data_IF_695145902159
#
_entry.id   IF_695145902159
#
_cell.length_a   1.000
_cell.length_b   1.000
_cell.length_c   1.000
_cell.angle_alpha   90.00
_cell.angle_beta   90.00
_cell.angle_gamma   90.00
#
_symmetry.space_group_name_H-M   'P 1'
#
loop_
_entity.id
_entity.type
_entity.pdbx_description
1 polymer ?
#
# COMPACT_ATOMS: atom_id res chain seq x y z
N UNK A 1 21.74 -6.15 -9.64
CA UNK A 1 22.46 -7.63 -9.01
C UNK A 1 22.39 -7.70 -7.83
N UNK A 2 23.18 -6.66 -6.73
CA UNK A 2 23.43 -6.69 -5.62
C UNK A 2 22.45 -6.74 -4.93
N UNK A 3 21.23 -6.08 -4.48
CA UNK A 3 20.02 -6.10 -3.97
C UNK A 3 19.58 -7.80 -4.23
N UNK A 4 19.49 -8.00 -5.40
CA UNK A 4 18.93 -9.90 -5.51
C UNK A 4 19.84 -11.13 -4.76
N UNK A 5 21.22 -10.52 -5.03
CA UNK A 5 22.08 -11.74 -4.24
C UNK A 5 22.08 -11.22 -2.66
N UNK A 6 21.80 -10.29 -2.10
CA UNK A 6 22.00 -9.84 -0.63
C UNK A 6 20.28 -10.54 -0.25
N UNK A 7 19.43 -10.39 -1.25
CA UNK A 7 17.50 -11.23 -0.86
C UNK A 7 18.05 -12.51 -0.81
N UNK A 8 18.63 -13.14 -1.38
CA UNK A 8 18.86 -14.47 -2.04
C UNK A 8 20.01 -14.58 -0.53
N UNK A 9 20.86 -14.64 -0.28
CA UNK A 9 21.82 -14.84 0.89
C UNK A 9 21.10 -14.86 2.05
N UNK A 10 19.69 -14.08 2.31
CA UNK A 10 19.36 -14.00 3.24
C UNK A 10 17.49 -15.07 3.03
N UNK A 11 17.54 -15.60 2.42
CA UNK A 11 16.41 -16.29 2.16
C UNK A 11 15.16 -15.54 2.22
N UNK A 12 15.01 -14.91 1.59
CA UNK A 12 13.70 -13.35 1.65
C UNK A 12 13.92 -13.47 0.39
N UNK A 13 12.20 -12.76 0.03
CA UNK A 13 12.21 -12.35 -1.36
C UNK A 13 12.45 -10.75 -1.44
N UNK A 14 13.19 -10.27 -2.49
CA UNK A 14 13.62 -8.77 -2.69
C UNK A 14 12.20 -7.65 -2.12
N UNK A 15 11.46 -7.71 -2.55
CA UNK A 15 10.78 -6.96 -1.73
C UNK A 15 10.66 -7.02 0.13
N UNK A 16 10.71 -7.79 0.79
CA UNK A 16 10.96 -8.23 1.63
C UNK A 16 11.77 -7.40 2.43
N UNK A 17 13.37 -8.52 1.87
CA UNK A 17 14.38 -7.87 2.42
C UNK A 17 14.68 -5.97 1.85
N UNK A 18 14.29 -5.49 0.88
CA UNK A 18 14.30 -4.20 0.75
C UNK A 18 13.25 -3.40 1.70
N UNK A 19 12.05 -4.22 2.52
CA UNK A 19 11.29 -2.98 3.64
C UNK A 19 12.07 -3.91 5.09
N UNK A 20 12.94 -4.64 4.59
CA UNK A 20 13.57 -4.70 6.22
C UNK A 20 15.13 -3.73 6.27
N UNK A 21 15.66 -3.45 4.83
CA UNK A 21 16.57 -2.64 4.75
C UNK A 21 16.03 -1.11 5.48
N UNK A 22 14.83 -0.50 4.86
CA UNK A 22 14.30 0.35 5.15
C UNK A 22 13.92 1.20 6.95
N UNK A 23 13.79 -0.47 7.27
CA UNK A 23 13.63 -0.12 9.14
C UNK A 23 15.59 -0.10 9.80
N UNK A 24 16.37 -0.51 8.93
CA UNK A 24 17.58 -0.24 9.62
C UNK A 24 18.04 1.03 9.41
N UNK A 25 17.38 1.98 8.68
CA UNK A 25 17.69 3.55 8.15
C UNK A 25 16.79 4.80 8.25
N UNK A 26 16.05 4.25 9.45
CA UNK A 26 14.39 4.91 10.32
C UNK A 26 14.39 4.63 11.24
N UNK A 27 13.96 5.85 12.40
CA UNK A 27 13.83 5.42 14.16
C UNK A 27 12.09 4.80 14.36
N UNK A 28 11.29 4.82 12.96
CA UNK A 28 9.92 4.32 12.85
C UNK A 28 9.80 4.00 11.65
N UNK A 29 8.67 3.30 11.65
CA UNK A 29 7.97 3.04 9.81
C UNK A 29 7.38 3.94 8.97
N UNK A 30 7.11 5.01 9.39
CA UNK A 30 6.42 6.40 8.97
C UNK A 30 7.34 7.09 8.73
N UNK A 31 8.57 7.24 9.31
CA UNK A 31 9.80 7.77 9.03
C UNK A 31 10.21 7.61 7.46
N UNK A 32 9.84 6.08 7.40
CA UNK A 32 10.85 6.00 6.00
C UNK A 32 10.29 6.44 5.00
N UNK A 33 9.08 7.81 4.84
CA UNK A 33 8.83 8.18 3.84
C UNK A 33 9.48 9.61 3.64
N UNK A 34 10.38 10.08 4.86
CA UNK A 34 12.00 10.38 3.98
C UNK A 34 12.65 10.46 3.20
N UNK A 35 12.79 8.71 3.30
CA UNK A 35 14.23 8.65 2.09
C UNK A 35 13.28 8.70 0.90
N UNK A 36 12.50 8.92 0.62
CA UNK A 36 11.82 8.97 -0.70
C UNK A 36 11.81 10.67 -1.45
N UNK A 37 12.40 10.91 -0.36
CA UNK A 37 12.81 12.52 -0.81
C UNK A 37 13.37 12.91 -2.41
N UNK A 38 12.31 13.51 -3.27
CA UNK A 38 12.39 14.32 -4.57
C UNK A 38 11.92 12.89 -5.14
N UNK A 39 11.70 11.73 -5.06
CA UNK A 39 11.29 10.47 -5.68
C UNK A 39 9.73 10.34 -5.79
N UNK A 40 9.12 10.58 -6.83
CA UNK A 40 7.44 10.30 -6.99
C UNK A 40 7.38 9.25 -7.81
N UNK A 41 6.37 7.79 -7.36
CA UNK A 41 5.65 7.22 -8.33
C UNK A 41 4.47 6.85 -8.63
N UNK A 42 3.74 7.06 -9.90
CA UNK A 42 2.82 6.66 -9.97
C UNK A 42 2.42 5.38 -10.44
N UNK A 43 2.18 4.30 -9.59
CA UNK A 43 2.41 2.94 -10.14
C UNK A 43 1.18 2.14 -10.83
N UNK A 44 0.97 2.80 -12.02
CA UNK A 44 -0.35 2.58 -12.67
C UNK A 44 0.39 1.51 -14.21
N UNK A 45 0.81 0.58 -13.92
CA UNK A 45 1.20 -0.09 -14.65
C UNK A 45 0.40 -1.12 -15.64
N UNK A 46 -1.14 -1.08 -15.03
CA UNK A 46 -1.73 -1.52 -15.74
C UNK A 46 -2.59 -1.06 -15.88
N UNK A 47 -2.92 0.44 -15.91
CA UNK A 47 -4.22 1.49 -15.79
C UNK A 47 -4.40 1.79 -14.74
N UNK A 48 -5.13 2.74 -14.36
CA UNK A 48 -6.31 2.98 -13.26
C UNK A 48 -7.56 2.69 -13.22
N UNK A 49 -8.05 0.94 -12.55
CA UNK A 49 -9.04 0.79 -12.18
C UNK A 49 -9.76 1.63 -11.31
N UNK A 50 -9.84 2.12 -10.41
CA UNK A 50 -10.52 2.90 -9.52
C UNK A 50 -9.47 4.37 -9.12
N UNK A 51 -10.01 5.54 -8.48
CA UNK A 51 -11.30 5.70 -9.34
C UNK A 51 -11.69 6.41 -10.25
N UNK A 52 -10.53 6.10 -11.38
CA UNK A 52 -10.37 7.01 -12.71
C UNK A 52 -11.03 5.88 -13.34
N UNK A 53 -11.27 4.55 -13.97
CA UNK A 53 -11.42 3.82 -14.65
C UNK A 53 -10.84 4.24 -16.24
N UNK A 54 -9.57 4.31 -15.88
CA UNK A 54 -8.49 4.33 -17.54
C UNK A 54 -7.60 3.36 -17.56
N UNK A 55 -8.15 2.22 -18.53
CA UNK A 55 -7.53 0.98 -18.91
C UNK A 55 -6.20 1.35 -19.00
N UNK A 56 -6.05 2.49 -19.58
CA UNK A 56 -4.56 3.33 -20.86
C UNK A 56 -3.77 4.15 -19.89
N UNK A 57 -4.25 4.41 -18.19
CA UNK A 57 -2.94 4.77 -18.10
C UNK A 57 -1.98 4.20 -17.58
N UNK A 58 -0.46 4.91 -17.88
CA UNK A 58 0.39 4.47 -17.27
C UNK A 58 1.37 4.85 -15.94
N UNK A 59 2.10 3.68 -15.42
CA UNK A 59 3.00 4.51 -14.18
C UNK A 59 4.14 5.39 -15.23
N UNK A 60 4.33 6.17 -13.84
CA UNK A 60 4.82 7.60 -14.11
C UNK A 60 6.22 7.12 -12.66
N UNK A 61 7.11 7.25 -13.12
CA UNK A 61 8.85 7.60 -12.28
C UNK A 61 8.96 9.02 -12.70
N UNK A 62 9.19 9.43 -11.37
CA UNK A 62 9.81 11.21 -11.49
C UNK A 62 10.99 11.66 -9.93
N UNK A 63 11.53 12.69 -10.34
CA UNK A 63 12.89 12.74 -9.50
C UNK A 63 14.37 11.70 -9.23
N UNK A 64 13.89 10.94 -10.79
CA UNK A 64 15.32 9.78 -10.52
C UNK A 64 16.45 10.38 -11.30
N UNK A 65 17.73 10.39 -10.56
CA UNK A 65 19.07 10.94 -10.71
C UNK A 65 19.80 9.77 -11.50
N UNK A 66 21.13 10.12 -11.11
CA UNK A 66 22.23 9.02 -11.64
C UNK A 66 22.84 7.77 -10.80
N UNK A 67 22.04 8.37 -9.71
CA UNK A 67 22.76 7.35 -8.66
C UNK A 67 22.09 5.87 -8.79
N UNK A 68 23.11 4.97 -8.58
CA UNK A 68 22.78 3.11 -8.81
C UNK A 68 22.99 2.15 -7.96
N UNK A 69 23.10 3.26 -6.41
CA UNK A 69 23.60 2.37 -5.02
C UNK A 69 22.06 1.66 -4.73
N UNK A 70 22.32 0.86 -3.68
CA UNK A 70 21.23 0.35 -2.99
C UNK A 70 20.44 1.34 -2.19
N UNK A 71 20.74 2.71 -1.68
CA UNK A 71 19.86 3.99 -1.59
C UNK A 71 18.61 4.00 -1.94
N UNK A 72 19.28 4.37 -3.13
CA UNK A 72 18.69 4.99 -4.46
C UNK A 72 17.72 3.89 -4.38
N UNK A 73 17.56 2.64 -4.77
CA UNK A 73 16.78 1.44 -4.83
C UNK A 73 15.92 1.24 -3.67
N UNK A 74 16.30 1.57 -2.18
CA UNK A 74 15.58 1.89 -1.15
C UNK A 74 14.69 3.23 -0.92
N UNK A 75 15.19 4.27 -1.76
CA UNK A 75 14.12 5.25 -2.08
C UNK A 75 13.03 4.84 -2.92
N UNK A 76 13.49 4.47 -3.91
CA UNK A 76 12.69 4.27 -5.15
C UNK A 76 11.42 3.31 -4.78
N UNK A 77 11.66 2.62 -3.76
CA UNK A 77 11.12 1.24 -3.22
C UNK A 77 9.80 1.82 -2.11
N UNK A 78 10.73 2.63 -1.35
CA UNK A 78 9.38 3.63 -0.38
C UNK A 78 8.40 4.43 -1.77
N UNK A 79 8.89 5.16 -2.24
CA UNK A 79 8.44 6.13 -3.52
C UNK A 79 7.54 4.93 -3.98
N UNK A 80 7.56 3.75 -4.58
CA UNK A 80 6.49 2.66 -4.85
C UNK A 80 5.72 2.95 -3.80
N UNK A 81 5.51 2.66 -2.55
CA UNK A 81 4.79 2.36 -1.55
C UNK A 81 3.91 3.14 -1.26
N UNK A 82 4.55 4.40 -1.28
CA UNK A 82 4.02 5.58 -0.82
C UNK A 82 2.92 5.92 -1.93
N UNK A 83 3.15 6.09 -3.33
CA UNK A 83 2.33 5.83 -4.66
C UNK A 83 1.17 4.71 -4.56
N UNK A 84 1.27 3.30 -4.52
CA UNK A 84 -0.04 2.46 -3.71
C UNK A 84 -0.60 3.23 -2.73
N UNK A 85 -0.07 4.00 -1.52
CA UNK A 85 -1.07 4.15 -0.68
C UNK A 85 -1.55 5.58 -0.95
N UNK A 86 -0.92 6.68 -2.00
CA UNK A 86 -1.92 7.65 -2.54
C UNK A 86 -2.40 6.99 -3.68
N UNK A 87 -2.75 6.04 -4.32
CA UNK A 87 -3.75 5.86 -5.25
C UNK A 87 -5.18 4.87 -4.43
N UNK A 88 -4.62 4.43 -3.18
CA UNK A 88 -5.59 3.82 -2.37
C UNK A 88 -6.47 5.39 -1.70
N UNK A 89 -5.90 6.55 -1.43
CA UNK A 89 -6.15 7.80 -0.77
C UNK A 89 -7.26 8.51 -1.94
N UNK A 90 -6.84 7.98 -3.04
CA UNK A 90 -7.67 8.87 -4.50
C UNK A 90 -9.00 7.93 -3.89
N UNK A 91 -8.95 6.79 -4.05
CA UNK A 91 -10.30 5.63 -3.69
C UNK A 91 -11.05 6.52 -2.80
N UNK A 92 -10.47 6.33 -1.42
CA UNK A 92 -11.33 7.08 -0.36
C UNK A 92 -11.79 8.21 -0.45
N UNK A 93 -11.04 9.45 -1.12
CA UNK A 93 -11.46 10.68 -1.14
C UNK A 93 -12.95 10.77 -2.23
N UNK A 94 -12.67 9.43 -2.85
CA UNK A 94 -13.71 9.45 -3.83
C UNK A 94 -15.29 9.55 -3.30
N UNK A 95 -15.12 8.70 -2.42
CA UNK A 95 -16.14 7.49 -1.28
C UNK A 95 -16.79 8.11 -0.82
N UNK A 96 -15.54 9.44 -0.16
CA UNK A 96 -16.43 10.45 0.92
C UNK A 96 -16.98 11.40 0.04
N UNK A 97 -16.51 11.97 -1.27
CA UNK A 97 -17.25 13.14 -2.22
C UNK A 97 -18.57 12.05 -2.46
N UNK A 98 -18.54 10.77 -2.72
CA UNK A 98 -20.02 10.17 -2.74
C UNK A 98 -20.85 10.36 -1.10
N UNK A 99 -20.55 10.55 0.02
CA UNK A 99 -20.68 10.53 1.48
C UNK A 99 -20.84 9.34 1.89
N UNK A 100 -19.63 8.37 1.53
CA UNK A 100 -18.96 7.04 2.33
C UNK A 100 -18.19 7.07 3.40
N UNK A 101 -18.32 7.33 4.20
CA UNK A 101 -17.13 7.68 5.17
C UNK A 101 -16.17 6.28 5.77
N UNK A 102 -15.21 6.02 5.22
CA UNK A 102 -14.07 5.26 5.20
C UNK A 102 -13.27 4.99 6.33
N UNK A 103 -13.04 4.51 7.67
CA UNK A 103 -12.28 4.83 8.44
C UNK A 103 -11.19 3.76 8.99
N UNK A 104 -11.21 2.60 7.99
CA UNK A 104 -10.33 1.44 8.23
C UNK A 104 -10.46 1.03 6.77
N UNK A 105 -9.05 0.40 6.32
CA UNK A 105 -8.66 -0.37 5.52
C UNK A 105 -8.32 -1.45 5.67
N UNK A 106 -9.15 -2.83 5.29
CA UNK A 106 -8.70 -4.33 5.47
C UNK A 106 -7.55 -4.39 4.87
N UNK A 107 -6.35 -4.88 4.70
CA UNK A 107 -5.30 -5.42 4.26
C UNK A 107 -5.18 -6.60 4.01
N UNK A 108 -5.02 -7.43 3.08
CA UNK A 108 -5.02 -8.80 2.63
C UNK A 108 -3.88 -9.46 1.65
N UNK A 109 -3.28 -10.46 1.73
CA UNK A 109 -2.41 -10.70 0.60
C UNK A 109 -0.54 -10.67 1.17
N UNK A 110 0.07 -11.18 -0.30
CA UNK A 110 1.89 -10.77 0.05
C UNK A 110 2.19 -9.86 0.42
N UNK A 111 1.69 -9.08 -0.60
CA UNK A 111 2.76 -7.59 -0.29
C UNK A 111 2.42 -6.99 0.94
N UNK A 112 1.20 -6.89 1.10
CA UNK A 112 0.83 -6.37 2.78
C UNK A 112 0.70 -7.15 4.09
N UNK A 113 1.87 -8.09 4.12
CA UNK A 113 1.90 -8.89 5.04
C UNK A 113 3.26 -8.03 6.35
N UNK A 114 3.86 -7.44 5.24
CA UNK A 114 5.33 -6.73 5.73
C UNK A 114 4.59 -5.60 6.32
N UNK A 115 5.27 -5.56 8.43
CA UNK A 115 4.66 -3.87 8.79
C UNK A 115 4.76 -2.67 8.27
N UNK A 116 5.73 -2.55 8.09
CA UNK A 116 6.52 -1.02 6.99
C UNK A 116 5.25 -0.89 5.86
N UNK A 117 5.33 -2.05 5.32
CA UNK A 117 3.82 -1.97 4.07
C UNK A 117 2.35 -1.08 4.59
N UNK A 118 2.27 -2.34 5.79
CA UNK A 118 0.82 -1.64 6.43
C UNK A 118 1.12 -0.24 7.14
N UNK A 119 2.21 0.35 7.81
CA UNK A 119 2.42 1.52 8.23
C UNK A 119 2.37 2.72 6.89
N UNK A 120 2.92 2.32 6.24
CA UNK A 120 3.33 3.50 5.13
C UNK A 120 1.98 3.35 4.27
N UNK A 121 1.00 2.96 4.43
CA UNK A 121 -0.21 2.46 3.50
C UNK A 121 -1.31 3.56 4.33
N UNK A 122 -0.90 3.11 5.60
CA UNK A 122 -2.05 4.23 6.45
C UNK A 122 -1.80 5.43 6.74
N UNK A 123 -0.11 5.71 6.67
CA UNK A 123 0.03 7.28 6.87
C UNK A 123 -0.37 8.06 5.84
N UNK A 124 0.04 7.25 4.24
CA UNK A 124 -0.22 7.62 2.66
C UNK A 124 -2.16 8.19 2.76
N UNK A 125 -2.66 6.98 3.26
CA UNK A 125 -3.85 7.22 3.35
C UNK A 125 -4.62 7.93 4.21
N UNK A 126 -4.37 8.24 5.25
CA UNK A 126 -4.55 9.09 6.41
C UNK A 126 -6.28 8.08 7.30
N UNK A 127 -5.71 7.00 6.97
CA UNK A 127 -6.76 6.06 7.41
C UNK A 127 -6.34 4.67 7.85
N UNK A 128 -6.81 4.11 9.29
CA UNK A 128 -6.24 3.38 9.95
C UNK A 128 -6.40 1.63 8.74
N UNK A 129 -5.20 0.99 8.73
CA UNK A 129 -4.43 -0.33 8.20
C UNK A 129 -4.99 -1.27 9.43
N UNK A 130 -5.70 -2.07 8.88
CA UNK A 130 -6.04 -3.70 9.91
C UNK A 130 -5.75 -4.86 8.72
N UNK A 131 -4.61 -5.51 9.97
CA UNK A 131 -4.79 -7.10 9.22
C UNK A 131 -5.37 -7.97 9.41
N UNK A 132 -5.57 -9.34 9.16
CA UNK A 132 -6.57 -10.18 10.00
C UNK A 132 -5.34 -11.16 10.15
N UNK A 133 -5.62 -12.24 10.90
CA UNK A 133 -4.88 -13.47 11.52
C UNK A 133 -4.68 -14.37 10.21
N UNK A 134 -5.83 -14.26 9.12
CA UNK A 134 -5.58 -15.32 8.16
C UNK A 134 -4.69 -14.90 7.47
N UNK A 135 -3.62 -16.25 6.95
CA UNK A 135 -2.86 -15.99 5.95
C UNK A 135 -3.25 -16.03 4.55
N UNK A 136 -4.42 -16.76 4.36
CA UNK A 136 -5.34 -17.07 3.28
C UNK A 136 -6.90 -16.66 3.15
N UNK A 137 -7.17 -15.46 3.53
CA UNK A 137 -8.11 -14.64 3.12
C UNK A 137 -9.26 -15.11 2.57
N UNK A 138 -8.76 -15.12 1.22
CA UNK A 138 -9.39 -15.92 0.35
C UNK A 138 -10.44 -17.24 0.58
N UNK A 139 -9.35 -17.96 0.90
CA UNK A 139 -10.31 -18.99 1.18
C UNK A 139 -10.84 -19.24 2.79
N UNK A 140 -10.30 -18.54 3.20
CA UNK A 140 -11.55 -18.06 4.71
C UNK A 140 -12.95 -17.62 4.38
N UNK A 141 -12.78 -16.33 3.66
CA UNK A 141 -14.06 -16.26 2.75
C UNK A 141 -15.09 -16.87 2.11
N UNK A 142 -14.54 -18.28 1.45
CA UNK A 142 -15.11 -19.70 1.02
C UNK A 142 -15.55 -20.31 2.24
N UNK A 143 -14.85 -20.78 3.24
CA UNK A 143 -14.85 -21.64 3.71
C UNK A 143 -15.98 -20.49 4.87
N UNK A 144 -16.62 -19.05 4.99
CA UNK A 144 -17.12 -18.59 5.42
C UNK A 144 -18.53 -18.87 5.03
N UNK A 145 -18.67 -18.48 3.48
CA UNK A 145 -20.03 -18.77 2.74
C UNK A 145 -20.23 -20.94 3.05
N UNK A 146 -19.40 -21.47 2.99
CA UNK A 146 -19.75 -22.76 2.99
C UNK A 146 -20.46 -23.25 4.90
N UNK A 147 -19.97 -22.14 5.99
CA UNK A 147 -20.74 -22.36 7.19
C UNK A 147 -21.71 -22.09 7.17
N UNK A 148 -22.10 -20.74 6.47
CA UNK A 148 -23.27 -20.38 6.22
C UNK A 148 -24.46 -21.35 5.38
N UNK A 149 -23.76 -22.06 4.45
CA UNK A 149 -24.73 -22.74 3.46
C UNK A 149 -24.84 -23.93 4.25
N UNK A 150 -24.00 -24.58 4.86
CA UNK A 150 -23.92 -26.10 5.88
C UNK A 150 -24.80 -25.53 7.06
N UNK A 151 -25.26 -24.56 7.62
CA UNK A 151 -25.77 -24.04 8.51
C UNK A 151 -25.58 -24.17 9.73
N UNK A 152 -23.95 -24.30 9.68
CA UNK A 152 -22.81 -24.36 10.75
C UNK A 152 -23.14 -22.59 11.79
N UNK A 153 -23.34 -21.93 10.87
CA UNK A 153 -23.51 -20.20 11.29
C UNK A 153 -24.83 -20.17 10.71
N UNK A 154 -26.10 -18.93 11.53
CA UNK A 154 -27.05 -19.05 10.89
C UNK A 154 -27.03 -17.73 10.53
N UNK A 155 -26.32 -17.14 10.16
CA UNK A 155 -26.19 -15.76 9.62
C UNK A 155 -23.97 -15.36 8.92
N UNK A 156 -24.72 -14.64 7.61
CA UNK A 156 -23.17 -14.02 7.08
C UNK A 156 -22.29 -13.17 7.86
N UNK A 157 -22.89 -12.64 8.75
CA UNK A 157 -22.53 -11.61 9.70
C UNK A 157 -22.10 -12.31 11.02
N UNK A 158 -22.66 -13.15 11.42
CA UNK A 158 -22.24 -14.04 12.75
C UNK A 158 -21.32 -15.14 12.10
N UNK A 159 -21.36 -15.94 10.98
CA UNK A 159 -19.95 -16.18 10.65
C UNK A 159 -18.80 -15.82 10.40
N UNK A 160 -18.85 -14.23 9.95
CA UNK A 160 -17.68 -13.28 9.52
C UNK A 160 -17.33 -13.35 10.88
N UNK A 161 -18.02 -12.90 12.25
CA UNK A 161 -17.72 -12.61 13.52
C UNK A 161 -17.07 -13.74 14.45
N UNK A 162 -17.37 -14.90 13.97
CA UNK A 162 -16.81 -16.22 14.27
C UNK A 162 -15.56 -16.62 14.32
N UNK A 163 -15.53 -16.28 12.55
CA UNK A 163 -13.91 -16.82 11.82
C UNK A 163 -13.12 -15.73 11.70
N UNK A 164 -13.59 -14.81 11.63
CA UNK A 164 -12.24 -13.87 11.26
C UNK A 164 -11.96 -13.12 12.91
N UNK A 165 -10.63 -13.00 12.73
CA UNK A 165 -9.51 -12.19 13.76
C UNK A 165 -9.30 -10.96 13.39
N UNK A 166 -8.70 -9.93 13.89
CA UNK A 166 -7.99 -8.91 13.43
C UNK A 166 -6.50 -9.23 14.36
N UNK A 167 -5.71 -9.29 13.36
CA UNK A 167 -3.72 -9.42 14.08
C UNK A 167 -3.64 -8.47 14.41
N UNK A 168 -3.24 -7.09 13.62
CA UNK A 168 -3.05 -5.82 13.80
C UNK A 168 -3.75 -4.87 13.53
N UNK A 169 -3.78 -3.68 13.93
CA UNK A 169 -4.37 -1.72 12.86
C UNK A 169 -2.79 -1.26 13.76
N UNK A 170 -2.92 -0.54 11.88
CA UNK A 170 -1.48 0.13 12.22
C UNK A 170 -2.49 1.74 11.91
N UNK A 171 -2.14 2.66 12.69
CA UNK A 171 -2.80 3.92 12.91
C UNK A 171 -1.91 4.76 12.05
N UNK A 172 -2.54 5.97 11.20
CA UNK A 172 -1.98 6.91 10.66
C UNK A 172 -1.11 7.69 11.37
N UNK A 173 0.07 8.18 11.23
CA UNK A 173 1.46 8.79 12.23
C UNK A 173 0.79 10.54 11.71
N UNK A 174 0.36 11.54 12.40
CA UNK A 174 0.53 12.75 12.17
C UNK A 174 1.56 13.58 11.59
N UNK A 175 2.88 13.61 12.41
CA UNK A 175 3.78 13.61 12.24
C UNK A 175 4.33 13.80 10.86
N UNK A 176 4.12 13.18 10.07
CA UNK A 176 4.56 13.06 9.07
C UNK A 176 3.34 13.39 7.93
N UNK A 177 2.50 13.54 8.47
CA UNK A 177 0.91 13.91 7.25
C UNK A 177 0.98 15.39 6.64
N UNK A 178 1.67 16.36 7.30
CA UNK A 178 2.20 17.11 6.24
C UNK A 178 3.03 16.60 4.96
N UNK A 179 4.05 16.07 5.26
CA UNK A 179 4.89 15.63 4.10
C UNK A 179 4.10 14.74 2.85
N UNK A 180 3.14 13.78 3.64
CA UNK A 180 2.28 12.69 2.93
C UNK A 180 1.09 13.80 2.38
N UNK A 181 0.94 14.89 2.33
CA UNK A 181 0.14 15.53 1.53
C UNK A 181 0.82 16.38 0.59
N UNK A 182 1.68 17.22 0.88
CA UNK A 182 2.84 16.98 -0.29
C UNK A 182 3.22 16.69 -1.08
N UNK A 183 3.34 15.12 -1.03
CA UNK A 183 3.53 14.01 -1.92
C UNK A 183 2.50 13.73 -2.74
N UNK A 184 1.19 13.15 -1.81
CA UNK A 184 -0.26 13.23 -2.93
C UNK A 184 -0.44 14.65 -3.55
N UNK A 185 -0.39 15.60 -3.23
CA UNK A 185 -0.72 16.58 -4.28
C UNK A 185 0.46 16.40 -5.54
N UNK A 186 1.48 16.33 -5.48
CA UNK A 186 2.66 15.73 -6.18
C UNK A 186 2.01 14.64 -7.56
N UNK A 187 1.84 13.18 -6.61
CA UNK A 187 1.41 12.20 -6.84
C UNK A 187 0.43 12.50 -7.61
N UNK A 188 -1.14 13.64 -7.75
CA UNK A 188 -1.95 13.41 -8.92
C UNK A 188 -1.75 14.94 -9.77
N UNK A 189 -0.63 15.83 -9.81
CA UNK A 189 0.00 16.25 -10.73
C UNK A 189 0.57 15.54 -11.67
N UNK A 190 1.85 14.36 -11.32
CA UNK A 190 2.08 13.62 -12.04
C UNK A 190 1.00 12.86 -12.81
N UNK A 191 0.04 12.14 -12.36
CA UNK A 191 -0.83 11.16 -12.98
C UNK A 191 -1.87 12.73 -13.57
N UNK A 192 -1.84 13.51 -13.61
CA UNK A 192 -2.52 14.54 -14.77
C UNK A 192 -1.55 14.75 -15.88
N UNK A 193 -0.18 14.71 -15.48
CA UNK A 193 0.35 14.94 -16.57
C UNK A 193 0.96 13.70 -17.54
N UNK A 194 0.70 12.67 -16.46
CA UNK A 194 0.61 11.15 -17.70
C UNK A 194 -0.54 11.16 -18.74
N UNK A 195 -1.62 12.04 -18.05
CA UNK A 195 -2.77 11.41 -19.14
C UNK A 195 -2.48 12.74 -20.43
N UNK A 196 -1.83 13.82 -19.62
CA UNK A 196 -1.51 14.83 -21.32
C UNK A 196 -0.42 14.43 -22.25
N UNK A 197 0.25 13.82 -21.75
CA UNK A 197 1.38 13.08 -22.58
C UNK A 197 1.18 11.76 -23.61
N UNK A 198 -0.37 11.15 -23.14
CA UNK A 198 -0.24 10.39 -23.77
C UNK A 198 -1.22 10.55 -25.24
N UNK A 199 -0.66 9.99 -26.26
CA UNK A 199 -0.84 10.20 -27.79
C UNK A 199 -2.05 8.79 -27.87
#
# INVERSE_FOLDING_TARGET
AEAREQAKAAGVPLPVWLADRVLTQVASPSEAVTLAAGLHVVPEFLGNRAPLADPHAKALIAGLGMERDLDNLTALYVAGLCGIGYGLRQIIDAQRACGIESENIVISGGAGQHPLVRQLLADACGVSVVSTASREPVLLGSAILGAVAGRVAASLPEAMKQFTQVDATYHSETAFSPLHQRRYAAYKALQQAGRLIRE
#
